data_IF_149203461813
#
_entry.id   IF_149203461813
#
_cell.length_a   1.000
_cell.length_b   1.000
_cell.length_c   1.000
_cell.angle_alpha   90.00
_cell.angle_beta   90.00
_cell.angle_gamma   90.00
#
_symmetry.space_group_name_H-M   'P 1'
#
loop_
_entity.id
_entity.type
_entity.pdbx_description
1 polymer ?
#
# COMPACT_ATOMS: atom_id res chain seq x y z
N UNK A 1 10.69 20.25 11.47
CA UNK A 1 10.64 19.94 10.18
C UNK A 1 10.72 21.35 10.14
N UNK A 2 11.66 21.65 8.70
CA UNK A 2 11.94 23.47 7.89
C UNK A 2 10.53 23.77 7.78
N UNK A 3 10.48 25.11 7.50
CA UNK A 3 9.24 26.00 6.92
C UNK A 3 9.54 25.46 5.19
N UNK A 4 8.12 25.43 4.92
CA UNK A 4 7.96 24.93 3.59
C UNK A 4 8.15 26.08 2.28
N UNK A 5 8.36 25.86 1.29
CA UNK A 5 8.24 27.15 0.10
C UNK A 5 7.45 26.34 -1.14
N UNK A 6 6.32 26.42 -0.93
CA UNK A 6 4.90 26.61 -1.82
C UNK A 6 4.84 27.14 -2.90
N UNK A 7 5.90 26.63 -4.61
CA UNK A 7 5.54 27.55 -5.72
C UNK A 7 3.84 27.35 -6.17
N UNK A 8 3.10 28.49 -5.82
CA UNK A 8 2.00 28.06 -6.57
C UNK A 8 1.69 29.32 -7.86
N UNK A 9 1.77 29.10 -8.83
CA UNK A 9 2.13 29.50 -10.20
C UNK A 9 3.59 30.58 -10.24
N UNK A 10 2.86 32.15 -10.20
CA UNK A 10 4.45 32.72 -9.97
C UNK A 10 4.63 33.34 -8.40
N UNK A 11 3.84 32.94 -7.24
CA UNK A 11 3.67 33.26 -5.98
C UNK A 11 4.42 31.54 -5.76
N UNK A 12 5.13 32.56 -4.40
CA UNK A 12 5.94 31.44 -3.56
C UNK A 12 5.52 32.06 -2.05
N UNK A 13 4.85 31.41 -1.52
CA UNK A 13 4.32 30.87 0.10
C UNK A 13 5.32 30.55 1.24
N UNK A 14 5.10 30.82 2.60
CA UNK A 14 6.03 29.76 3.10
C UNK A 14 5.51 29.56 4.21
N UNK A 15 5.37 28.33 5.00
CA UNK A 15 4.30 27.80 5.45
C UNK A 15 4.96 27.21 6.11
N UNK A 16 4.77 27.40 7.94
CA UNK A 16 5.53 27.43 9.18
C UNK A 16 4.54 25.74 9.77
N UNK A 17 3.45 25.92 9.68
CA UNK A 17 2.59 25.27 10.57
C UNK A 17 2.45 23.81 10.04
N UNK A 18 2.26 22.70 10.90
CA UNK A 18 2.18 21.54 10.46
C UNK A 18 0.98 21.01 9.57
N UNK A 19 -0.22 21.43 10.26
CA UNK A 19 -1.82 21.27 9.03
C UNK A 19 -1.53 22.24 7.91
N UNK A 20 -1.27 22.85 7.84
CA UNK A 20 -0.72 23.80 6.01
C UNK A 20 0.56 22.63 5.41
N UNK A 21 1.32 22.52 6.32
CA UNK A 21 2.38 21.39 5.53
C UNK A 21 1.59 20.24 4.82
N UNK A 22 0.77 19.97 5.82
CA UNK A 22 -0.05 18.14 4.95
C UNK A 22 -0.85 18.48 4.52
N UNK A 23 -1.22 19.42 4.10
CA UNK A 23 -2.22 19.86 3.12
C UNK A 23 -1.46 19.88 1.88
N UNK A 24 -0.45 21.18 1.72
CA UNK A 24 0.58 20.65 0.87
C UNK A 24 1.49 19.20 0.53
N UNK A 25 1.59 18.37 1.49
CA UNK A 25 1.69 17.26 1.05
C UNK A 25 1.23 16.00 0.57
N UNK A 26 -0.14 16.27 0.88
CA UNK A 26 -1.30 15.80 0.44
C UNK A 26 -2.09 16.19 -1.07
N UNK A 27 -1.62 17.47 -1.18
CA UNK A 27 -1.52 17.83 -2.79
C UNK A 27 -1.07 16.84 -3.43
N UNK A 28 0.55 17.32 -3.33
CA UNK A 28 1.78 17.19 -4.03
C UNK A 28 1.85 15.41 -4.62
N UNK A 29 1.16 14.68 -3.13
CA UNK A 29 1.15 13.08 -3.25
C UNK A 29 -0.01 12.68 -3.93
N UNK A 30 -1.02 13.22 -3.96
CA UNK A 30 -2.57 12.60 -3.92
C UNK A 30 -2.87 13.56 -4.89
N UNK A 31 -2.07 13.45 -5.99
CA UNK A 31 -3.04 14.48 -7.19
C UNK A 31 -4.19 13.71 -7.73
N UNK A 32 -5.35 14.38 -7.97
CA UNK A 32 -6.45 14.11 -8.42
C UNK A 32 -5.98 12.99 -9.88
N UNK A 33 -7.22 12.06 -10.47
CA UNK A 33 -7.24 11.15 -11.14
C UNK A 33 -7.32 12.54 -12.38
N UNK A 34 -7.08 12.10 -13.50
CA UNK A 34 -6.80 12.16 -15.05
C UNK A 34 -7.95 12.56 -15.45
N UNK A 35 -8.63 14.05 -15.76
CA UNK A 35 -9.47 13.61 -15.94
C UNK A 35 -10.80 13.11 -16.99
N UNK A 36 -9.38 12.67 -18.20
CA UNK A 36 -10.11 11.65 -19.25
C UNK A 36 -9.42 10.18 -19.02
N UNK A 37 -10.20 8.93 -18.74
CA UNK A 37 -10.17 7.83 -18.77
C UNK A 37 -9.08 7.38 -20.36
N UNK A 38 -7.78 6.92 -19.76
CA UNK A 38 -6.98 6.27 -20.95
C UNK A 38 -7.72 4.99 -21.48
N UNK A 39 -8.41 4.29 -20.48
CA UNK A 39 -8.92 3.06 -21.03
C UNK A 39 -10.63 3.40 -21.62
N UNK A 40 -10.45 2.00 -23.07
CA UNK A 40 -11.33 2.51 -23.50
C UNK A 40 -12.84 2.34 -23.23
N UNK A 41 -13.88 2.57 -23.54
CA UNK A 41 -15.24 1.90 -23.07
C UNK A 41 -15.87 0.81 -23.22
N UNK A 42 -15.19 0.67 -24.60
CA UNK A 42 -15.83 -1.00 -24.93
C UNK A 42 -14.11 -1.27 -25.02
N UNK A 43 -13.50 -1.54 -23.78
CA UNK A 43 -11.76 -2.34 -23.69
C UNK A 43 -12.51 -3.94 -23.91
N UNK A 44 -12.27 -4.78 -25.30
CA UNK A 44 -12.47 -5.92 -24.94
C UNK A 44 -11.33 -6.73 -24.74
N UNK A 45 -11.44 -7.39 -23.22
CA UNK A 45 -10.18 -8.03 -22.36
C UNK A 45 -10.08 -9.43 -22.92
N UNK A 46 -8.74 -10.20 -22.97
CA UNK A 46 -8.95 -11.53 -23.20
C UNK A 46 -9.40 -12.18 -22.39
N UNK A 47 -9.46 -13.62 -22.39
CA UNK A 47 -10.35 -14.41 -21.33
C UNK A 47 -9.03 -14.41 -20.39
N UNK A 48 -9.46 -14.98 -19.01
CA UNK A 48 -9.01 -15.28 -17.75
C UNK A 48 -7.78 -15.92 -18.19
N UNK A 49 -6.76 -15.90 -17.48
CA UNK A 49 -5.08 -16.52 -17.61
C UNK A 49 -5.51 -17.47 -16.37
N UNK A 50 -6.23 -17.02 -15.23
CA UNK A 50 -6.98 -18.13 -14.04
C UNK A 50 -7.77 -17.85 -13.32
N UNK A 51 -8.69 -18.97 -12.58
CA UNK A 51 -9.75 -18.63 -11.82
C UNK A 51 -9.08 -18.07 -10.44
N UNK A 52 -9.93 -16.72 -10.17
CA UNK A 52 -9.04 -16.75 -8.88
C UNK A 52 -9.91 -17.70 -7.42
N UNK A 53 -8.85 -17.59 -6.54
CA UNK A 53 -9.05 -18.88 -5.56
C UNK A 53 -8.83 -17.90 -4.00
N UNK A 54 -9.52 -18.29 -3.09
CA UNK A 54 -9.51 -17.77 -2.01
C UNK A 54 -8.29 -17.99 -1.64
N UNK A 55 -7.52 -17.44 -0.21
CA UNK A 55 -6.10 -17.51 -0.08
C UNK A 55 -6.44 -18.87 0.97
N UNK A 56 -5.14 -19.80 1.04
CA UNK A 56 -4.88 -20.61 2.09
C UNK A 56 -4.50 -20.39 3.19
N UNK A 57 -4.41 -21.19 4.78
CA UNK A 57 -4.00 -20.51 5.85
C UNK A 57 -2.46 -20.90 5.37
N UNK A 58 -2.05 -22.08 4.45
CA UNK A 58 -0.74 -22.21 4.46
C UNK A 58 0.02 -20.65 3.64
N UNK A 59 -0.96 -20.56 2.71
CA UNK A 59 -0.42 -19.23 1.72
C UNK A 59 0.15 -17.79 3.04
N UNK A 60 -0.80 -18.11 4.08
CA UNK A 60 -0.72 -16.65 5.44
C UNK A 60 0.12 -17.00 5.90
N UNK A 61 0.92 -18.48 6.62
CA UNK A 61 1.54 -18.56 7.51
C UNK A 61 2.96 -18.41 6.21
N UNK A 62 3.00 -18.87 4.98
CA UNK A 62 4.38 -18.47 4.63
C UNK A 62 4.19 -17.08 4.22
N UNK A 63 3.36 -15.74 4.09
CA UNK A 63 3.83 -14.77 4.35
C UNK A 63 3.91 -14.32 5.46
N UNK A 64 3.55 -14.43 7.01
CA UNK A 64 3.92 -14.72 7.82
C UNK A 64 5.64 -14.72 8.68
N UNK A 65 5.78 -15.78 7.54
CA UNK A 65 7.22 -16.17 7.98
C UNK A 65 8.25 -14.88 7.11
N UNK A 66 7.50 -14.70 6.31
CA UNK A 66 8.78 -13.38 5.60
C UNK A 66 8.87 -12.21 5.98
N UNK A 67 7.77 -11.55 6.85
CA UNK A 67 7.70 -10.71 7.63
C UNK A 67 8.81 -10.05 8.09
N UNK A 68 9.14 -8.73 7.41
CA UNK A 68 10.36 -8.08 8.54
C UNK A 68 9.98 -7.53 9.91
N UNK A 69 10.64 -8.46 10.93
CA UNK A 69 9.59 -8.38 12.59
C UNK A 69 9.58 -7.45 13.01
N UNK A 70 10.76 -5.99 12.42
CA UNK A 70 10.57 -5.27 13.24
C UNK A 70 9.97 -3.84 12.36
N UNK A 71 9.56 -4.14 10.87
CA UNK A 71 8.92 -3.42 9.66
C UNK A 71 7.51 -2.67 10.47
N UNK A 72 7.12 -1.52 10.27
CA UNK A 72 6.46 -0.80 11.23
C UNK A 72 5.25 -1.08 10.22
N UNK A 73 3.78 -1.22 11.30
CA UNK A 73 2.58 -1.26 11.16
C UNK A 73 2.06 0.01 11.27
N UNK A 74 0.53 0.54 11.01
CA UNK A 74 -0.12 1.53 11.86
C UNK A 74 -0.17 1.68 13.04
N UNK A 75 0.25 2.52 13.71
CA UNK A 75 -0.15 2.89 15.25
C UNK A 75 -1.46 2.10 15.62
N UNK A 76 -1.19 1.84 16.47
CA UNK A 76 -2.70 1.12 17.06
C UNK A 76 -3.13 -0.22 16.43
N UNK A 77 -2.34 -1.19 15.37
CA UNK A 77 -2.50 -2.37 14.99
C UNK A 77 -1.49 -3.23 15.56
N UNK A 78 -1.53 -4.66 15.36
CA UNK A 78 -0.66 -5.71 15.76
C UNK A 78 0.54 -5.28 15.03
N UNK A 79 1.77 -5.20 15.46
CA UNK A 79 2.95 -5.57 14.97
C UNK A 79 3.32 -6.49 14.06
N UNK A 80 4.25 -6.24 13.23
CA UNK A 80 4.70 -7.91 12.84
C UNK A 80 5.35 -9.00 13.52
N UNK A 81 5.82 -8.66 14.60
CA UNK A 81 6.19 -9.16 16.01
C UNK A 81 5.12 -10.08 16.55
N UNK A 82 3.76 -9.51 16.53
CA UNK A 82 2.96 -10.58 16.84
C UNK A 82 2.54 -11.49 15.95
N UNK A 83 2.35 -11.29 15.08
CA UNK A 83 2.00 -12.51 13.52
C UNK A 83 3.45 -13.30 13.44
N UNK A 84 4.41 -12.66 13.61
CA UNK A 84 5.77 -13.70 13.23
C UNK A 84 5.92 -14.99 15.06
N UNK A 85 5.68 -14.21 15.78
CA UNK A 85 5.59 -15.06 17.21
C UNK A 85 4.80 -16.03 17.74
N UNK A 86 3.50 -15.52 16.86
CA UNK A 86 2.03 -16.44 17.40
C UNK A 86 1.34 -16.92 15.71
N UNK A 87 2.41 -17.14 14.71
CA UNK A 87 1.91 -17.50 13.15
C UNK A 87 0.72 -18.88 13.63
N UNK A 88 1.16 -19.98 13.95
CA UNK A 88 0.53 -21.00 13.95
C UNK A 88 -0.50 -20.87 14.74
N UNK A 89 -0.93 -20.16 16.01
CA UNK A 89 -1.68 -19.95 16.45
C UNK A 89 -2.90 -18.70 16.01
N UNK A 90 -2.63 -18.32 14.89
CA UNK A 90 -3.34 -16.98 13.99
C UNK A 90 -4.01 -17.38 13.45
N UNK A 91 -2.79 -18.20 12.26
CA UNK A 91 -3.65 -18.68 11.39
C UNK A 91 -4.68 -19.01 11.10
N UNK A 92 -5.47 -19.99 11.50
CA UNK A 92 -6.77 -20.30 11.24
C UNK A 92 -7.72 -19.51 11.73
N UNK A 93 -7.24 -18.23 12.85
CA UNK A 93 -8.19 -17.16 12.67
C UNK A 93 -8.24 -16.48 11.44
N UNK A 94 -7.23 -15.88 11.44
CA UNK A 94 -6.56 -14.80 10.50
C UNK A 94 -7.93 -15.60 8.87
N UNK A 95 -7.43 -17.10 8.45
CA UNK A 95 -7.49 -17.40 7.27
C UNK A 95 -9.23 -17.17 7.24
N UNK A 96 -9.57 -17.85 8.17
CA UNK A 96 -11.44 -17.50 8.15
C UNK A 96 -11.78 -15.93 8.20
N UNK A 97 -10.75 -14.66 9.03
CA UNK A 97 -11.62 -13.73 8.95
C UNK A 97 -11.20 -13.56 6.98
N UNK A 98 -9.93 -13.26 6.38
CA UNK A 98 -9.71 -12.97 5.42
C UNK A 98 -10.38 -13.70 4.41
N UNK A 99 -10.85 -15.01 4.48
CA UNK A 99 -11.58 -15.60 3.14
C UNK A 99 -13.33 -14.96 3.78
N UNK A 100 -13.60 -14.86 4.64
CA UNK A 100 -15.08 -13.70 4.85
C UNK A 100 -14.84 -12.89 4.06
N UNK A 101 -13.87 -12.24 3.99
CA UNK A 101 -14.08 -10.47 3.06
C UNK A 101 -14.28 -11.15 1.76
N UNK A 102 -13.51 -11.87 0.98
CA UNK A 102 -14.59 -12.70 -0.23
C UNK A 102 -16.08 -12.87 -0.11
N UNK A 103 -15.99 -13.97 0.80
CA UNK A 103 -17.36 -14.48 0.91
C UNK A 103 -18.57 -13.20 0.87
N UNK A 104 -18.34 -12.09 1.95
CA UNK A 104 -18.98 -11.64 2.22
C UNK A 104 -18.91 -10.47 1.31
N UNK A 105 -18.10 -10.52 1.07
CA UNK A 105 -17.98 -9.19 -0.04
C UNK A 105 -17.67 -7.57 0.92
N UNK A 106 -17.18 -8.48 2.15
CA UNK A 106 -16.79 -6.82 3.21
C UNK A 106 -15.53 -6.75 3.27
N UNK A 107 -15.22 -5.61 3.14
CA UNK A 107 -13.79 -5.04 3.53
C UNK A 107 -14.13 -4.21 4.80
N UNK A 108 -13.41 -4.66 6.09
CA UNK A 108 -13.52 -3.99 7.46
C UNK A 108 -12.90 -2.71 7.33
N UNK A 109 -13.69 -1.44 6.99
CA UNK A 109 -13.48 0.14 7.27
C UNK A 109 -12.06 0.21 7.69
N UNK A 110 -12.01 -0.23 9.20
CA UNK A 110 -10.29 0.30 9.97
C UNK A 110 -9.18 -0.93 8.85
N UNK A 111 -9.25 -1.49 8.73
CA UNK A 111 -8.66 -2.33 7.39
C UNK A 111 -7.81 -1.42 6.59
N UNK A 112 -8.82 -0.74 5.85
CA UNK A 112 -9.03 0.41 4.51
C UNK A 112 -7.71 1.99 4.97
N UNK A 113 -8.06 1.61 6.60
CA UNK A 113 -7.48 2.97 7.33
C UNK A 113 -5.92 2.63 6.66
N UNK A 114 -5.28 3.70 6.34
CA UNK A 114 -3.98 3.94 6.37
C UNK A 114 -3.11 5.01 7.17
N UNK A 115 -1.55 5.23 7.71
CA UNK A 115 -1.14 6.83 8.08
C UNK A 115 0.00 6.85 7.36
N UNK A 116 0.26 8.04 6.75
CA UNK A 116 1.08 8.63 5.56
C UNK A 116 2.11 9.34 6.49
N UNK A 117 3.55 8.61 7.06
CA UNK A 117 4.49 9.76 7.54
C UNK A 117 5.43 10.10 6.29
N UNK A 118 5.67 11.66 6.78
CA UNK A 118 6.53 11.94 5.31
C UNK A 118 7.88 12.39 6.04
N UNK A 119 8.47 11.94 5.19
CA UNK A 119 10.01 11.60 5.42
C UNK A 119 10.48 12.00 4.36
N UNK A 120 12.18 12.66 4.73
CA UNK A 120 13.29 13.23 3.60
C UNK A 120 13.38 12.24 2.65
N UNK A 121 13.59 12.32 1.45
CA UNK A 121 14.18 11.83 0.24
C UNK A 121 15.72 11.58 0.52
N UNK A 122 16.39 10.68 0.37
CA UNK A 122 18.01 10.59 0.48
C UNK A 122 18.69 11.65 -0.46
N UNK A 123 19.62 12.41 -0.02
CA UNK A 123 20.58 13.14 -1.15
C UNK A 123 19.48 14.73 -1.72
N UNK A 124 18.70 15.45 -0.85
CA UNK A 124 18.04 16.54 -1.14
C UNK A 124 19.11 17.24 -0.66
N UNK A 125 19.55 18.72 -1.38
CA UNK A 125 20.07 19.36 -0.53
C UNK A 125 19.68 20.68 0.13
N UNK A 126 17.89 20.64 -0.74
CA UNK A 126 16.97 21.82 0.12
C UNK A 126 15.88 20.83 0.49
N UNK A 127 15.56 20.76 2.00
CA UNK A 127 14.55 20.11 2.43
C UNK A 127 13.06 21.17 2.65
N UNK A 128 13.34 23.33 2.03
CA UNK A 128 12.61 24.02 1.95
C UNK A 128 11.55 23.51 1.55
N UNK A 129 11.81 22.81 0.40
CA UNK A 129 10.91 22.22 -0.89
C UNK A 129 10.17 20.89 -1.23
N UNK A 130 8.61 21.24 -0.95
CA UNK A 130 7.70 20.09 -0.51
C UNK A 130 8.35 18.92 -1.40
N UNK A 131 8.70 18.96 -2.81
CA UNK A 131 9.65 18.17 -3.95
C UNK A 131 10.73 16.86 -2.88
N UNK A 132 11.51 17.78 -1.95
CA UNK A 132 12.66 16.91 -1.60
C UNK A 132 11.41 15.76 -0.22
N UNK A 133 10.76 15.62 -0.33
CA UNK A 133 10.05 14.79 0.50
C UNK A 133 9.21 13.38 -0.04
N UNK A 134 8.64 12.44 0.87
CA UNK A 134 8.36 10.96 0.48
C UNK A 134 6.97 10.79 1.18
N UNK A 135 6.12 10.38 1.07
CA UNK A 135 5.08 9.37 1.99
C UNK A 135 6.01 8.15 2.19
N UNK A 136 5.56 7.58 3.56
CA UNK A 136 5.12 6.14 3.93
C UNK A 136 4.27 5.77 3.93
N UNK A 137 3.55 5.00 3.64
CA UNK A 137 2.17 4.68 4.31
C UNK A 137 2.10 3.75 5.13
N UNK A 138 1.60 3.43 6.17
CA UNK A 138 1.62 2.58 7.31
C UNK A 138 0.39 1.84 6.62
N UNK A 139 0.41 0.57 6.77
CA UNK A 139 -1.21 -0.26 6.80
C UNK A 139 -1.34 -0.88 8.11
N UNK A 140 -2.81 -1.24 8.19
CA UNK A 140 -3.13 -1.61 9.36
C UNK A 140 -2.41 -3.23 9.35
N UNK A 141 -1.89 -3.54 10.55
CA UNK A 141 -1.14 -4.75 10.55
C UNK A 141 -1.97 -6.29 9.88
N UNK A 142 -3.10 -6.36 10.27
CA UNK A 142 -4.18 -7.65 9.76
C UNK A 142 -4.51 -7.13 8.23
N UNK A 143 -4.31 -6.23 7.74
CA UNK A 143 -4.50 -5.77 6.51
C UNK A 143 -3.40 -5.99 5.57
N UNK A 144 -2.15 -5.54 5.95
CA UNK A 144 -0.97 -5.55 5.57
C UNK A 144 -0.95 -7.16 5.40
N UNK A 145 -0.93 -8.46 5.94
CA UNK A 145 -0.82 -9.99 5.89
C UNK A 145 -1.81 -10.37 4.68
N UNK A 146 -3.22 -9.68 4.88
CA UNK A 146 -3.81 -10.44 3.50
C UNK A 146 -3.61 -9.58 2.75
N UNK A 147 -3.45 -8.36 2.73
CA UNK A 147 -2.65 -7.90 0.79
C UNK A 147 -1.78 -7.99 0.65
N UNK A 148 -0.58 -8.45 1.23
CA UNK A 148 0.60 -9.21 0.71
C UNK A 148 0.15 -10.55 0.78
N UNK A 149 -0.10 -11.35 1.15
CA UNK A 149 -0.64 -12.93 0.71
C UNK A 149 -1.35 -12.89 -0.58
N UNK A 150 -2.80 -11.91 -0.67
CA UNK A 150 -3.10 -11.81 -2.23
C UNK A 150 -1.83 -11.22 -3.36
N UNK A 151 -1.23 -10.54 -2.65
CA UNK A 151 -0.37 -9.75 -3.76
C UNK A 151 0.66 -10.97 -4.62
N UNK A 152 1.21 -11.67 -3.58
CA UNK A 152 2.21 -13.09 -3.53
C UNK A 152 1.51 -14.13 -4.31
N UNK A 153 0.09 -14.64 -4.02
CA UNK A 153 -0.65 -14.98 -5.12
C UNK A 153 -0.91 -14.58 -6.62
N UNK A 154 -1.61 -13.05 -7.05
CA UNK A 154 -1.55 -12.36 -7.95
C UNK A 154 0.11 -12.38 -8.91
N UNK A 155 1.16 -12.21 -8.64
CA UNK A 155 2.40 -12.18 -8.78
C UNK A 155 2.82 -13.71 -9.14
N UNK A 156 2.75 -14.40 -8.37
CA UNK A 156 3.12 -16.04 -8.68
C UNK A 156 1.81 -16.19 -10.07
N UNK A 157 0.51 -16.22 -10.11
CA UNK A 157 0.07 -16.37 -11.27
C UNK A 157 0.36 -15.43 -12.56
N UNK A 158 0.71 -14.19 -12.44
CA UNK A 158 0.96 -13.36 -13.56
C UNK A 158 2.53 -13.37 -14.04
N UNK A 159 3.27 -14.11 -13.41
CA UNK A 159 4.22 -14.50 -13.59
C UNK A 159 4.89 -16.15 -14.18
N UNK A 160 4.09 -17.08 -13.52
CA UNK A 160 3.77 -18.30 -14.47
C UNK A 160 2.87 -18.14 -15.40
N UNK A 161 1.64 -17.30 -15.97
CA UNK A 161 1.05 -17.13 -17.29
C UNK A 161 1.95 -16.26 -18.14
N UNK A 162 2.70 -15.66 -18.21
CA UNK A 162 3.30 -14.65 -18.49
C UNK A 162 2.31 -13.33 -18.55
N UNK A 163 1.60 -13.23 -17.69
CA UNK A 163 0.67 -11.82 -18.24
C UNK A 163 1.36 -10.74 -17.98
N UNK A 164 2.98 -10.51 -17.59
CA UNK A 164 3.72 -9.40 -17.35
C UNK A 164 4.49 -9.68 -18.95
N UNK A 165 4.62 -8.15 -19.08
CA UNK A 165 5.53 -8.05 -20.42
C UNK A 165 6.85 -8.08 -20.09
N UNK A 166 7.45 -9.19 -21.45
CA UNK A 166 9.05 -9.64 -20.63
C UNK A 166 10.37 -8.21 -20.59
N UNK A 167 9.85 -7.09 -20.45
CA UNK A 167 10.74 -5.93 -19.98
C UNK A 167 9.79 -5.09 -18.73
N UNK A 168 9.20 -5.65 -18.19
CA UNK A 168 9.06 -5.08 -16.63
C UNK A 168 9.57 -5.48 -15.43
N UNK A 169 10.25 -4.77 -15.45
CA UNK A 169 11.48 -4.62 -13.99
C UNK A 169 10.97 -4.41 -12.92
N UNK A 170 9.82 -3.56 -12.93
CA UNK A 170 9.91 -2.40 -11.80
C UNK A 170 8.34 -3.72 -11.11
N UNK A 171 8.11 -3.28 -9.49
CA UNK A 171 7.16 -3.39 -8.97
C UNK A 171 5.62 -2.68 -9.14
#
# INVERSE_FOLDING_TARGET
MPTLRNKVGRKEERIHDNPEKAKVFYKLFYPPPPELSSVPRNAQYPEARWDFRVITNEQIETTIHRLSLYKATKPGTAPNSVFTHCADLLTPYLGTLYRATFELKYYPAKWAETESVVIQKPGKTDYTIPNAWRPVTLSNGMAQVLNTTLADDLVAHAESTNALPANHFGG
#
